data_IF_928655508559
#
_entry.id   IF_928655508559
#
_cell.length_a   1.000
_cell.length_b   1.000
_cell.length_c   1.000
_cell.angle_alpha   90.00
_cell.angle_beta   90.00
_cell.angle_gamma   90.00
#
_symmetry.space_group_name_H-M   'P 1'
#
loop_
_entity.id
_entity.type
_entity.pdbx_description
1 polymer ?
#
# COMPACT_ATOMS: atom_id res chain seq x y z
N UNK A 1 20.92 27.83 -17.17
CA UNK A 1 20.75 27.66 -15.30
C UNK A 1 19.45 27.69 -15.51
N UNK A 2 18.69 28.39 -15.58
CA UNK A 2 16.98 28.40 -15.71
C UNK A 2 15.99 27.18 -16.10
N UNK A 3 17.00 26.18 -17.24
CA UNK A 3 16.65 25.43 -18.06
C UNK A 3 16.91 24.10 -17.42
N UNK A 4 17.77 24.06 -16.50
CA UNK A 4 18.08 22.90 -15.63
C UNK A 4 16.82 22.29 -14.53
N UNK A 5 16.59 24.05 -13.82
CA UNK A 5 15.67 23.91 -12.79
C UNK A 5 14.10 23.50 -13.20
N UNK A 6 13.89 24.03 -14.55
CA UNK A 6 12.24 24.05 -15.33
C UNK A 6 12.36 22.89 -15.61
N UNK A 7 13.48 21.28 -16.28
CA UNK A 7 13.17 20.41 -16.39
C UNK A 7 13.15 19.25 -15.37
N UNK A 8 13.93 19.46 -14.17
CA UNK A 8 13.71 18.83 -12.92
C UNK A 8 11.79 19.34 -12.12
N UNK A 9 11.63 20.59 -12.82
CA UNK A 9 10.19 20.98 -11.58
C UNK A 9 9.35 20.24 -12.87
N UNK A 10 9.34 19.98 -14.06
CA UNK A 10 8.58 19.23 -15.10
C UNK A 10 8.18 17.73 -15.07
N UNK A 11 9.32 17.30 -14.44
CA UNK A 11 9.40 15.59 -14.14
C UNK A 11 8.17 15.32 -12.82
N UNK A 12 8.96 16.53 -11.80
CA UNK A 12 8.04 16.16 -10.86
C UNK A 12 6.70 16.72 -10.70
N UNK A 13 6.37 17.26 -11.80
CA UNK A 13 5.11 17.95 -11.98
C UNK A 13 4.38 17.27 -12.99
N UNK A 14 5.22 16.11 -13.65
CA UNK A 14 4.41 15.19 -15.16
C UNK A 14 4.06 13.82 -13.94
N UNK A 15 4.47 13.69 -13.05
CA UNK A 15 4.91 12.71 -11.86
C UNK A 15 3.06 12.90 -10.89
N UNK A 16 3.04 14.09 -10.74
CA UNK A 16 2.52 15.03 -10.08
C UNK A 16 0.55 14.84 -10.67
N UNK A 17 0.80 15.60 -11.62
CA UNK A 17 -0.29 15.52 -12.69
C UNK A 17 -0.73 13.86 -12.78
N UNK A 18 -0.08 12.62 -13.27
CA UNK A 18 -1.16 11.72 -13.32
C UNK A 18 -1.82 11.25 -12.34
N UNK A 19 -1.47 11.64 -10.97
CA UNK A 19 -2.48 11.38 -10.05
C UNK A 19 -2.96 12.42 -9.28
N UNK A 20 -4.68 12.49 -9.19
CA UNK A 20 -4.29 13.79 -8.17
C UNK A 20 -4.33 13.53 -6.53
N UNK A 21 -4.29 14.70 -5.98
CA UNK A 21 -4.17 14.10 -4.40
C UNK A 21 -4.79 13.22 -3.48
N UNK A 22 -6.02 13.29 -3.91
CA UNK A 22 -7.29 12.17 -3.47
C UNK A 22 -6.62 10.96 -3.77
N UNK A 23 -6.52 10.75 -5.42
CA UNK A 23 -5.97 9.46 -5.83
C UNK A 23 -4.40 9.12 -4.75
N UNK A 24 -4.06 9.53 -4.86
CA UNK A 24 -2.66 9.21 -4.05
C UNK A 24 -2.63 9.20 -2.38
N UNK A 25 -3.96 9.68 -2.05
CA UNK A 25 -4.15 8.74 -0.53
C UNK A 25 -4.88 7.91 -0.98
N UNK A 26 -5.41 7.48 -1.93
CA UNK A 26 -6.12 6.03 -1.91
C UNK A 26 -5.30 4.71 -2.41
N UNK A 27 -3.62 5.41 -2.78
CA UNK A 27 -3.12 4.16 -2.81
C UNK A 27 -2.16 4.27 -1.53
N UNK A 28 -1.75 5.35 -0.57
CA UNK A 28 -1.92 5.34 0.90
C UNK A 28 -2.41 4.46 1.33
N UNK A 29 -3.34 4.68 1.90
CA UNK A 29 -4.59 4.01 2.25
C UNK A 29 -4.49 2.55 2.30
N UNK A 30 -4.50 2.55 1.03
CA UNK A 30 -4.41 0.92 0.70
C UNK A 30 -3.15 0.03 1.22
N UNK A 31 -1.64 0.90 1.01
CA UNK A 31 -0.76 0.15 0.85
C UNK A 31 -0.64 0.09 2.99
N UNK A 32 -0.70 1.08 3.37
CA UNK A 32 -0.32 1.57 5.01
C UNK A 32 -1.41 0.32 5.45
N UNK A 33 -2.55 0.82 4.91
CA UNK A 33 -3.92 -0.32 5.44
C UNK A 33 -3.11 -1.40 5.64
N UNK A 34 -2.58 -2.39 4.38
CA UNK A 34 -2.51 -3.55 4.32
C UNK A 34 -1.55 -4.01 5.49
N UNK A 35 -0.03 -2.98 5.78
CA UNK A 35 0.56 -3.09 6.52
C UNK A 35 0.00 -3.51 8.06
N UNK A 36 -1.32 -2.40 8.36
CA UNK A 36 -1.46 -2.60 9.66
C UNK A 36 -2.11 -3.87 9.83
N UNK A 37 -3.13 -4.46 9.03
CA UNK A 37 -4.25 -5.20 8.35
C UNK A 37 -3.45 -6.57 9.00
N UNK A 38 -2.17 -6.56 8.13
CA UNK A 38 -1.34 -7.82 8.44
C UNK A 38 -0.51 -8.18 10.03
N UNK A 39 -0.46 -6.63 10.47
CA UNK A 39 0.32 -6.84 11.74
C UNK A 39 -0.99 -7.27 12.78
N UNK A 40 -2.29 -6.42 12.73
CA UNK A 40 -3.54 -6.81 13.41
C UNK A 40 -3.75 -8.14 13.24
N UNK A 41 -3.81 -8.85 12.36
CA UNK A 41 -3.82 -10.55 11.61
C UNK A 41 -3.15 -11.47 12.43
N UNK A 42 -1.82 -11.14 13.20
CA UNK A 42 -0.69 -11.85 13.90
C UNK A 42 -1.14 -11.53 15.25
N UNK A 43 -1.69 -13.17 15.97
CA UNK A 43 -2.32 -13.31 17.19
C UNK A 43 -0.84 -12.41 18.20
N UNK A 44 0.40 -12.55 18.01
CA UNK A 44 1.97 -12.52 18.59
C UNK A 44 1.98 -11.39 18.81
N UNK A 45 1.95 -10.51 20.40
CA UNK A 45 2.41 -9.36 20.25
C UNK A 45 3.90 -8.84 19.78
N UNK A 46 4.40 -9.74 19.74
CA UNK A 46 6.16 -9.24 19.61
C UNK A 46 6.41 -9.29 17.86
N UNK A 47 5.53 -10.76 17.24
CA UNK A 47 5.72 -11.45 15.55
C UNK A 47 4.54 -10.04 15.09
N UNK A 48 3.49 -9.79 15.33
CA UNK A 48 2.71 -8.57 15.18
C UNK A 48 3.75 -7.05 15.12
N UNK A 49 4.86 -7.17 15.64
CA UNK A 49 5.20 -5.60 15.74
C UNK A 49 6.66 -5.90 14.58
N UNK A 50 6.90 -7.46 14.27
CA UNK A 50 7.88 -7.67 13.71
C UNK A 50 7.30 -7.67 11.75
N UNK A 51 5.67 -8.07 12.71
CA UNK A 51 5.37 -7.89 10.78
C UNK A 51 4.76 -6.71 10.53
N UNK A 52 4.77 -6.01 11.20
CA UNK A 52 4.12 -4.44 10.76
C UNK A 52 5.59 -3.84 10.55
N UNK A 53 6.73 -3.93 10.86
CA UNK A 53 8.05 -3.38 10.79
C UNK A 53 8.58 -3.82 9.58
N UNK A 54 8.39 -5.11 9.06
CA UNK A 54 8.37 -5.35 7.80
C UNK A 54 7.82 -5.10 6.59
N UNK A 55 6.07 -5.02 7.06
CA UNK A 55 5.81 -4.90 6.12
C UNK A 55 6.01 -3.53 5.71
N UNK A 56 5.66 -2.55 6.67
CA UNK A 56 6.81 -1.08 6.32
C UNK A 56 7.89 -0.63 5.50
N UNK A 57 9.08 -2.01 5.70
CA UNK A 57 10.59 -1.89 5.21
C UNK A 57 9.91 -2.23 3.77
N UNK A 58 8.94 -2.81 3.35
CA UNK A 58 8.99 -3.79 2.22
C UNK A 58 7.96 -2.83 1.54
N UNK A 59 7.28 -1.68 2.27
CA UNK A 59 6.54 -0.19 1.33
C UNK A 59 7.51 0.30 1.05
N UNK A 60 8.45 0.67 2.27
CA UNK A 60 9.01 1.82 1.68
C UNK A 60 10.34 1.51 0.75
N UNK A 61 10.26 0.13 0.34
CA UNK A 61 11.08 -0.22 -1.00
C UNK A 61 10.45 -0.29 -2.30
N UNK A 62 9.14 0.15 -2.30
CA UNK A 62 8.57 0.06 -3.63
C UNK A 62 9.23 1.45 -4.56
N UNK A 63 9.02 0.95 -6.11
CA UNK A 63 9.52 1.71 -6.75
C UNK A 63 8.25 2.05 -7.65
N UNK A 64 9.04 3.03 -8.93
CA UNK A 64 8.22 3.46 -9.95
C UNK A 64 7.25 4.26 -9.09
N UNK A 65 6.16 4.88 -9.96
CA UNK A 65 5.41 6.01 -9.89
C UNK A 65 4.89 5.42 -8.69
N UNK A 66 4.17 3.98 -8.32
CA UNK A 66 3.84 3.53 -6.99
C UNK A 66 4.70 3.88 -5.88
N UNK A 67 6.28 3.51 -5.63
CA UNK A 67 6.85 4.26 -4.20
C UNK A 67 6.75 5.29 -4.69
N UNK A 68 7.05 6.51 -5.51
CA UNK A 68 6.75 7.69 -5.69
C UNK A 68 5.98 8.21 -4.51
N UNK A 69 4.66 7.72 -4.71
CA UNK A 69 3.65 8.13 -4.29
C UNK A 69 3.67 7.99 -2.57
N UNK A 70 3.85 6.07 -2.30
CA UNK A 70 3.97 5.98 -0.98
C UNK A 70 4.81 6.43 -0.57
N UNK A 71 6.14 6.87 -0.96
CA UNK A 71 6.80 8.02 -0.37
C UNK A 71 6.71 9.38 -0.05
N UNK A 72 5.57 9.91 -0.41
CA UNK A 72 5.01 11.51 -0.09
C UNK A 72 4.42 10.95 1.37
N UNK A 73 4.68 12.56 1.75
CA UNK A 73 3.80 13.04 3.60
C UNK A 73 2.78 13.84 2.93
N UNK A 74 1.64 13.17 2.72
CA UNK A 74 -0.11 13.07 2.56
C UNK A 74 -0.72 13.58 3.83
N UNK A 75 -1.23 14.72 3.84
CA UNK A 75 -1.86 14.95 4.75
C UNK A 75 -3.58 14.30 4.50
N UNK A 76 -4.38 13.76 5.47
CA UNK A 76 -5.28 12.93 5.54
C UNK A 76 -5.35 11.71 5.64
N UNK A 77 -4.14 11.38 5.59
CA UNK A 77 -4.03 9.65 6.01
C UNK A 77 -4.25 9.39 7.33
N UNK A 78 -5.50 9.08 7.37
CA UNK A 78 -6.59 8.44 8.76
C UNK A 78 -6.66 6.88 8.92
N UNK A 79 -5.63 5.92 9.70
CA UNK A 79 -5.46 5.09 9.50
C UNK A 79 -6.18 4.20 10.77
N UNK A 80 -6.50 5.79 12.05
CA UNK A 80 -7.04 4.98 13.33
C UNK A 80 -8.32 4.36 13.42
N UNK A 81 -8.89 4.12 12.46
CA UNK A 81 -10.40 3.51 12.31
C UNK A 81 -10.92 3.09 13.95
N UNK A 82 -12.02 3.13 14.16
CA UNK A 82 -12.39 2.78 15.64
C UNK A 82 -11.96 1.19 15.96
N UNK A 83 -12.14 0.55 15.21
CA UNK A 83 -11.90 -1.05 14.70
C UNK A 83 -11.01 -1.81 13.72
N UNK A 84 -10.50 -2.88 13.78
CA UNK A 84 -10.03 -3.42 12.95
C UNK A 84 -10.93 -3.52 11.79
N UNK A 85 -12.13 -4.12 12.00
CA UNK A 85 -13.09 -4.16 11.07
C UNK A 85 -13.37 -2.86 10.03
N UNK A 86 -13.39 -1.99 10.54
CA UNK A 86 -13.50 -0.29 9.81
C UNK A 86 -12.01 -0.04 9.40
N UNK A 87 -10.85 -0.51 9.47
CA UNK A 87 -9.84 -0.10 8.74
C UNK A 87 -9.83 -1.02 7.92
N UNK A 88 -10.58 -2.62 7.74
CA UNK A 88 -10.63 -3.76 7.15
C UNK A 88 -11.13 -3.09 5.50
N UNK A 89 -12.46 -2.35 5.96
CA UNK A 89 -13.59 -2.07 4.86
C UNK A 89 -12.62 -0.69 4.08
N UNK A 90 -12.33 0.13 4.59
CA UNK A 90 -11.48 0.98 3.92
C UNK A 90 -10.65 0.50 3.21
N UNK A 91 -9.55 -0.24 3.66
CA UNK A 91 -7.85 -0.99 3.44
C UNK A 91 -8.34 -1.26 2.15
N UNK A 92 -9.39 -2.56 1.87
CA UNK A 92 -9.88 -3.38 0.75
C UNK A 92 -10.64 -2.59 -0.04
N UNK A 93 -11.67 -1.33 0.32
CA UNK A 93 -12.10 -0.46 -0.68
C UNK A 93 -11.04 -0.02 -1.77
N UNK A 94 -10.14 0.93 -0.51
CA UNK A 94 -8.88 1.22 -1.14
C UNK A 94 -8.10 0.49 -2.04
N UNK A 95 -7.71 -0.80 -1.87
CA UNK A 95 -7.30 -1.62 -3.14
C UNK A 95 -7.73 -1.78 -3.99
N UNK A 96 -9.49 -1.73 -3.94
CA UNK A 96 -9.67 -2.05 -5.20
C UNK A 96 -9.91 -0.56 -6.11
N UNK A 97 -10.14 0.13 -5.80
CA UNK A 97 -10.01 2.31 -5.97
C UNK A 97 -8.73 1.86 -6.48
N UNK A 98 -7.50 1.49 -5.99
CA UNK A 98 -6.14 1.77 -6.38
C UNK A 98 -6.14 1.37 -7.58
N UNK A 99 -6.19 -0.13 -7.45
CA UNK A 99 -5.97 -1.39 -9.04
C UNK A 99 -7.48 -0.70 -9.84
N UNK A 100 -8.06 0.14 -10.06
CA UNK A 100 -9.04 0.63 -11.20
C UNK A 100 -8.70 2.08 -11.82
N UNK A 101 -8.11 2.63 -11.10
CA UNK A 101 -7.38 3.97 -11.16
C UNK A 101 -5.92 3.83 -11.63
N UNK A 102 -5.72 2.99 -11.10
CA UNK A 102 -3.95 2.53 -11.91
C UNK A 102 -4.15 1.95 -13.18
N UNK A 103 -5.22 0.85 -13.67
CA UNK A 103 -5.81 0.06 -14.70
C UNK A 103 -6.03 1.09 -15.98
N UNK A 104 -6.70 2.14 -15.16
CA UNK A 104 -7.12 3.07 -16.16
C UNK A 104 -5.92 4.32 -16.64
N UNK A 105 -5.02 4.97 -15.61
CA UNK A 105 -4.20 6.26 -15.92
C UNK A 105 -3.08 5.25 -16.45
N UNK A 106 -2.38 4.06 -15.19
CA UNK A 106 -0.91 3.61 -15.95
C UNK A 106 -0.98 2.56 -15.65
N UNK A 107 -1.35 1.52 -16.71
CA UNK A 107 -1.77 0.33 -16.45
C UNK A 107 -0.38 -0.83 -16.27
N UNK A 108 0.73 -0.10 -16.36
CA UNK A 108 2.09 -0.88 -16.03
C UNK A 108 2.25 -0.65 -14.42
N UNK A 109 1.83 0.80 -13.97
CA UNK A 109 1.85 0.41 -12.18
C UNK A 109 0.85 -0.40 -11.56
N UNK A 110 -0.32 -0.29 -12.51
CA UNK A 110 -1.09 -1.62 -11.81
C UNK A 110 -0.60 -2.73 -11.39
N UNK A 111 0.28 -3.23 -12.46
CA UNK A 111 1.01 -4.30 -12.05
C UNK A 111 2.06 -4.00 -10.74
N UNK A 112 2.71 -3.33 -10.94
CA UNK A 112 3.64 -3.08 -9.82
C UNK A 112 3.23 -2.42 -8.70
N UNK A 113 2.13 -1.62 -8.41
CA UNK A 113 0.90 -1.69 -7.31
C UNK A 113 0.86 -3.11 -6.62
N UNK A 114 -0.11 -4.03 -7.51
CA UNK A 114 -0.40 -5.40 -7.59
C UNK A 114 1.24 -6.19 -6.33
N UNK A 115 1.92 -6.17 -7.24
CA UNK A 115 3.54 -6.89 -6.94
C UNK A 115 4.23 -6.27 -5.61
N UNK A 116 3.73 -4.88 -5.37
CA UNK A 116 3.98 -4.08 -4.25
C UNK A 116 3.37 -4.71 -2.91
N UNK A 117 2.22 -4.46 -3.01
CA UNK A 117 1.08 -5.22 -2.04
C UNK A 117 1.22 -6.68 -1.73
N UNK A 118 1.56 -7.13 -2.62
CA UNK A 118 2.06 -9.00 -2.36
C UNK A 118 2.79 -8.97 -1.72
N UNK A 119 4.44 -8.22 -2.30
CA UNK A 119 5.47 -7.88 -1.38
C UNK A 119 5.25 -8.13 -0.09
N UNK A 120 4.24 -6.88 0.43
CA UNK A 120 4.35 -6.40 1.91
C UNK A 120 3.50 -7.45 2.69
N UNK A 121 2.92 -8.20 1.52
CA UNK A 121 2.15 -9.32 2.61
C UNK A 121 3.34 -10.72 2.85
N UNK A 122 3.89 -10.77 2.06
CA UNK A 122 5.12 -11.83 2.31
C UNK A 122 5.92 -11.27 3.23
N UNK A 123 6.25 -10.04 3.27
CA UNK A 123 7.52 -9.90 4.23
C UNK A 123 6.78 -9.81 5.35
N UNK A 124 5.77 -9.13 5.60
CA UNK A 124 5.51 -9.45 6.65
C UNK A 124 4.44 -10.65 7.90
N UNK A 125 4.32 -11.89 6.39
CA UNK A 125 4.26 -13.53 6.61
C UNK A 125 5.57 -13.84 6.75
N UNK A 126 6.61 -13.69 6.22
CA UNK A 126 7.60 -14.42 6.57
C UNK A 126 9.01 -14.04 7.71
N UNK A 127 8.19 -12.40 8.74
CA UNK A 127 8.14 -11.93 10.02
C UNK A 127 8.07 -12.85 11.28
N UNK A 128 6.93 -13.73 10.69
CA UNK A 128 6.15 -14.70 12.13
C UNK A 128 6.89 -15.77 11.73
N UNK A 129 8.17 -16.64 13.05
CA UNK A 129 8.19 -17.39 13.14
C UNK A 129 7.76 -18.45 13.25
N UNK A 130 6.14 -18.53 13.56
CA UNK A 130 5.68 -19.61 13.28
C UNK A 130 5.13 -20.11 12.01
N UNK A 131 5.35 -19.15 10.67
CA UNK A 131 4.36 -18.65 9.49
C UNK A 131 3.32 -18.52 10.02
N UNK A 132 2.35 -18.50 8.44
CA UNK A 132 1.17 -17.62 8.73
C UNK A 132 0.00 -18.54 9.24
N UNK A 133 -0.66 -18.00 10.52
CA UNK A 133 -1.85 -18.32 11.07
C UNK A 133 -2.93 -18.58 10.31
N UNK A 134 -4.38 -19.13 10.75
CA UNK A 134 -5.43 -19.14 10.07
C UNK A 134 -5.84 -18.03 9.71
N UNK A 135 -5.84 -16.42 11.06
CA UNK A 135 -6.53 -15.59 10.83
C UNK A 135 -5.28 -14.71 9.57
N UNK A 136 -4.17 -14.64 10.00
CA UNK A 136 -3.03 -14.27 8.47
C UNK A 136 -3.35 -14.53 7.02
N UNK A 137 -3.57 -15.88 7.56
CA UNK A 137 -3.97 -16.48 5.85
C UNK A 137 -5.52 -15.94 5.26
N UNK A 138 -6.32 -15.84 6.26
CA UNK A 138 -7.50 -15.42 5.60
C UNK A 138 -7.65 -14.04 5.20
N UNK A 139 -6.57 -12.92 6.15
CA UNK A 139 -6.29 -11.53 5.61
C UNK A 139 -5.88 -11.50 4.20
N UNK A 140 -4.80 -12.29 3.85
CA UNK A 140 -3.93 -12.57 2.66
C UNK A 140 -5.11 -13.00 1.82
N UNK A 141 -6.02 -13.38 2.34
CA UNK A 141 -7.00 -14.36 0.67
C UNK A 141 -7.87 -12.69 0.65
N UNK A 142 -8.41 -11.80 1.39
CA UNK A 142 -9.23 -10.96 1.16
C UNK A 142 -8.38 -9.76 0.84
N UNK A 143 -7.31 -9.54 0.98
CA UNK A 143 -6.29 -8.36 0.43
C UNK A 143 -6.50 -8.69 -0.98
N UNK A 144 -5.96 -9.89 -1.49
CA UNK A 144 -5.96 -11.04 -2.88
C UNK A 144 -7.03 -10.23 -3.59
N UNK A 145 -8.36 -10.59 -2.63
CA UNK A 145 -9.13 -10.75 -3.49
C UNK A 145 -9.86 -9.18 -4.03
N UNK A 146 -9.73 -8.37 -3.05
CA UNK A 146 -9.94 -6.85 -3.17
C UNK A 146 -8.99 -6.50 -3.95
N UNK A 147 -7.73 -6.84 -4.32
CA UNK A 147 -6.85 -6.33 -5.38
C UNK A 147 -7.61 -6.84 -7.33
N UNK A 148 -7.61 -7.94 -7.01
CA UNK A 148 -8.13 -8.70 -8.29
C UNK A 148 -9.91 -8.38 -8.51
N UNK A 149 -10.29 -7.82 -7.34
CA UNK A 149 -11.99 -7.04 -7.69
C UNK A 149 -12.05 -6.03 -8.69
N UNK A 150 -10.73 -5.70 -9.28
CA UNK A 150 -10.81 -4.71 -9.89
C UNK A 150 -10.71 -4.80 -11.62
#
# INVERSE_FOLDING_TARGET
MSEKTTEKTTEKTTSTEILTPAEKLTLQTAAHGVVSLMAAADPGLISSTRSGMAGGKALSSATGLVGHVLAEKLKGLDLDGSSTADLADHTFTALTASMTLLKTKAPAEAENFHATITTIMEAASRANKGGAGPAETAMIRKITAALDAA
#
